data_IF_592010860903
#
_entry.id   IF_592010860903
#
_cell.length_a   1.000
_cell.length_b   1.000
_cell.length_c   1.000
_cell.angle_alpha   90.00
_cell.angle_beta   90.00
_cell.angle_gamma   90.00
#
_symmetry.space_group_name_H-M   'P 1'
#
loop_
_entity.id
_entity.type
_entity.pdbx_description
1 polymer ?
#
# COMPACT_ATOMS: atom_id res chain seq x y z
N UNK A 1 6.15 23.06 -7.00
CA UNK A 1 5.74 22.46 -7.17
C UNK A 1 4.66 21.35 -5.76
N UNK A 2 3.93 20.96 -6.00
CA UNK A 2 2.92 20.11 -4.95
C UNK A 2 3.64 19.30 -3.70
N UNK A 3 3.57 19.54 -2.97
CA UNK A 3 4.28 18.38 -1.82
C UNK A 3 3.98 17.13 -2.02
N UNK A 4 4.92 16.16 -2.37
CA UNK A 4 4.51 15.09 -2.17
C UNK A 4 4.12 13.85 -0.95
N UNK A 5 3.07 13.20 -0.77
CA UNK A 5 2.97 12.32 0.12
C UNK A 5 2.67 11.06 0.14
N UNK A 6 3.35 10.10 0.87
CA UNK A 6 2.78 8.87 1.01
C UNK A 6 2.39 8.18 2.10
N UNK A 7 1.41 7.31 1.89
CA UNK A 7 1.38 6.65 3.56
C UNK A 7 1.48 5.07 2.96
N UNK A 8 1.80 4.76 4.01
CA UNK A 8 2.55 3.72 4.67
C UNK A 8 2.15 2.39 6.01
N UNK A 9 1.58 2.45 5.21
CA UNK A 9 0.43 0.58 6.07
C UNK A 9 1.19 0.04 6.37
N UNK A 10 1.24 0.05 7.50
CA UNK A 10 2.28 -1.43 8.66
C UNK A 10 0.96 -2.51 9.06
N UNK A 11 0.94 -3.44 8.62
CA UNK A 11 0.47 -4.50 8.59
C UNK A 11 0.64 -5.86 9.56
N UNK A 12 1.87 -5.55 10.19
CA UNK A 12 2.82 -6.24 11.51
C UNK A 12 2.00 -6.29 12.67
N UNK A 13 1.42 -6.99 13.36
CA UNK A 13 1.09 -6.76 14.88
C UNK A 13 2.30 -6.25 15.59
N UNK A 14 3.60 -6.41 15.26
CA UNK A 14 4.99 -5.78 16.26
C UNK A 14 4.80 -4.53 15.79
N UNK A 15 4.94 -3.23 16.67
CA UNK A 15 5.66 -2.10 16.39
C UNK A 15 6.93 -1.78 15.69
N UNK A 16 7.71 -2.72 16.18
CA UNK A 16 9.21 -2.62 16.11
C UNK A 16 9.34 -3.86 15.66
N UNK A 17 8.75 -4.93 14.90
CA UNK A 17 9.53 -5.61 13.63
C UNK A 17 10.11 -5.71 12.55
N UNK A 18 10.43 -6.85 11.59
CA UNK A 18 11.03 -6.72 10.73
C UNK A 18 10.58 -5.68 9.91
N UNK A 19 8.92 -5.65 9.29
CA UNK A 19 8.28 -5.26 8.65
C UNK A 19 8.21 -3.54 8.50
N UNK A 20 8.17 -3.44 10.39
CA UNK A 20 8.83 -1.48 10.65
C UNK A 20 9.77 -0.98 10.38
N UNK A 21 11.11 -1.87 10.00
CA UNK A 21 12.51 -1.72 9.93
C UNK A 21 12.61 -1.46 8.30
N UNK A 22 11.39 -2.23 7.87
CA UNK A 22 11.89 -2.17 5.71
C UNK A 22 10.79 -0.72 6.05
N UNK A 23 9.88 -0.38 6.62
CA UNK A 23 9.34 0.79 6.36
C UNK A 23 10.18 1.92 6.18
N UNK A 24 10.65 2.10 7.99
CA UNK A 24 11.81 2.82 8.24
C UNK A 24 12.97 2.95 7.52
N UNK A 25 13.66 2.07 6.78
CA UNK A 25 14.30 2.17 5.43
C UNK A 25 13.99 3.30 4.69
N UNK A 26 12.49 2.90 4.30
CA UNK A 26 12.18 3.60 3.01
C UNK A 26 11.93 5.00 3.12
N UNK A 27 11.19 5.29 4.37
CA UNK A 27 10.60 6.57 4.98
C UNK A 27 12.16 7.17 4.98
N UNK A 28 13.21 7.16 5.47
CA UNK A 28 14.79 7.46 5.03
C UNK A 28 14.85 7.86 3.99
N UNK A 29 14.50 7.01 3.06
CA UNK A 29 14.99 7.14 1.57
C UNK A 29 13.51 9.06 0.92
N UNK A 30 12.73 8.24 1.49
CA UNK A 30 11.26 9.38 0.97
C UNK A 30 11.76 10.41 1.67
N UNK A 31 12.49 10.52 2.60
CA UNK A 31 12.67 12.07 3.61
C UNK A 31 13.88 12.84 2.30
N UNK A 32 15.40 11.96 2.56
CA UNK A 32 16.28 12.01 1.38
C UNK A 32 15.36 13.02 -0.02
N UNK A 33 14.61 12.52 -0.44
CA UNK A 33 14.22 13.09 -1.25
C UNK A 33 12.78 13.53 -1.60
N UNK A 34 12.53 14.33 -0.16
CA UNK A 34 11.42 15.39 -0.11
C UNK A 34 10.38 14.91 -0.26
N UNK A 35 10.16 13.85 0.27
CA UNK A 35 8.72 13.17 0.11
C UNK A 35 8.06 12.74 1.90
N UNK A 36 6.71 13.31 2.24
CA UNK A 36 6.25 13.01 3.57
C UNK A 36 5.29 11.76 3.32
N UNK A 37 5.84 11.20 4.46
CA UNK A 37 5.15 10.05 4.65
C UNK A 37 4.48 9.93 6.00
N UNK A 38 3.30 9.47 6.35
CA UNK A 38 3.10 8.95 7.54
C UNK A 38 2.40 7.45 7.17
N UNK A 39 3.20 6.85 8.70
CA UNK A 39 2.38 5.75 8.67
C UNK A 39 1.60 4.92 9.53
N UNK A 40 1.19 4.16 9.45
CA UNK A 40 -0.02 3.60 10.19
C UNK A 40 0.27 2.33 10.40
N UNK A 41 0.44 1.99 12.03
CA UNK A 41 0.10 0.88 12.44
C UNK A 41 -1.20 0.32 12.29
N UNK A 42 -0.99 -0.84 11.53
CA UNK A 42 -2.36 -1.58 11.46
C UNK A 42 -2.57 -3.53 12.11
N UNK A 43 -1.48 -4.13 12.21
CA UNK A 43 -1.33 -5.20 12.52
C UNK A 43 -2.27 -5.70 13.80
N UNK A 44 -2.08 -4.94 14.41
CA UNK A 44 -2.42 -4.89 16.08
C UNK A 44 -3.97 -4.50 16.38
N UNK A 45 -4.74 -4.07 15.13
CA UNK A 45 -6.11 -3.68 15.45
C UNK A 45 -6.94 -4.38 15.34
N UNK A 46 -8.04 -4.08 16.40
CA UNK A 46 -9.49 -5.45 15.65
C UNK A 46 -10.19 -5.10 14.39
N UNK A 47 -9.72 -5.26 13.49
CA UNK A 47 -10.42 -4.97 12.10
C UNK A 47 -11.22 -5.95 11.61
N UNK A 48 -12.26 -6.10 11.69
CA UNK A 48 -12.76 -6.87 10.74
C UNK A 48 -13.39 -6.94 9.33
N UNK A 49 -13.64 -8.06 8.84
CA UNK A 49 -13.35 -8.42 7.21
C UNK A 49 -15.14 -7.82 6.87
N UNK A 50 -15.08 -7.36 5.83
CA UNK A 50 -16.21 -6.64 4.92
C UNK A 50 -17.64 -8.07 4.67
N UNK A 51 -18.54 -6.76 5.54
CA UNK A 51 -19.45 -7.92 5.68
C UNK A 51 -20.91 -7.82 3.97
N UNK A 52 -20.14 -7.29 3.11
CA UNK A 52 -21.14 -7.37 1.63
C UNK A 52 -22.22 -6.37 2.23
N UNK A 53 -22.21 -5.71 2.96
CA UNK A 53 -23.87 -4.76 3.03
C UNK A 53 -24.47 -3.88 2.33
N UNK A 54 -23.70 -3.35 1.84
CA UNK A 54 -24.04 -2.82 0.46
C UNK A 54 -23.96 -0.99 0.87
N UNK A 55 -23.79 -0.87 2.10
CA UNK A 55 -24.23 0.51 2.50
C UNK A 55 -23.09 1.72 2.30
N UNK A 56 -21.86 1.29 1.99
CA UNK A 56 -20.90 2.32 1.68
C UNK A 56 -21.56 2.75 -0.04
N UNK A 57 -22.26 2.59 -0.51
CA UNK A 57 -22.63 2.86 -2.21
C UNK A 57 -23.55 4.24 -2.10
N UNK A 58 -24.23 4.27 -0.43
CA UNK A 58 -25.19 5.64 -0.19
C UNK A 58 -24.46 6.35 0.60
N UNK A 59 -23.49 5.87 1.53
CA UNK A 59 -22.50 6.47 2.97
C UNK A 59 -21.15 7.32 2.31
N UNK A 60 -20.65 6.82 1.30
CA UNK A 60 -19.59 7.08 1.00
C UNK A 60 -18.25 6.58 1.66
N UNK A 61 -18.60 5.65 2.90
CA UNK A 61 -18.04 5.68 3.76
C UNK A 61 -18.00 4.04 4.32
N UNK A 62 -17.11 3.26 4.99
CA UNK A 62 -17.73 2.15 5.62
C UNK A 62 -18.29 2.35 6.42
N UNK A 63 -19.69 1.34 6.70
CA UNK A 63 -20.61 1.50 7.81
C UNK A 63 -19.57 1.37 9.08
N UNK A 64 -19.28 0.64 9.63
CA UNK A 64 -18.43 0.32 10.90
C UNK A 64 -16.87 1.45 10.87
N UNK A 65 -17.34 1.98 12.18
CA UNK A 65 -16.73 3.20 12.56
C UNK A 65 -15.63 2.77 13.45
N UNK A 66 -14.58 2.59 12.21
CA UNK A 66 -12.96 1.78 13.02
C UNK A 66 -11.70 2.26 12.05
N UNK A 67 -10.30 2.08 12.08
CA UNK A 67 -9.48 2.56 11.41
C UNK A 67 -9.71 2.88 9.99
N UNK A 68 -10.41 1.90 9.45
CA UNK A 68 -10.94 1.90 8.30
C UNK A 68 -11.14 3.56 7.14
N UNK A 69 -12.52 3.94 7.94
CA UNK A 69 -12.74 5.46 8.09
C UNK A 69 -11.71 6.31 7.81
N UNK A 70 -10.77 6.43 9.27
CA UNK A 70 -9.71 6.77 9.37
C UNK A 70 -8.63 7.14 8.38
N UNK A 71 -8.46 5.93 8.09
CA UNK A 71 -7.84 6.25 6.53
C UNK A 71 -8.32 7.07 5.26
N UNK A 72 -9.23 6.47 5.46
CA UNK A 72 -10.02 7.12 4.01
C UNK A 72 -9.35 8.20 3.10
N UNK A 73 -9.38 9.50 4.30
CA UNK A 73 -9.01 10.64 4.10
C UNK A 73 -7.71 10.71 3.75
N UNK A 74 -7.18 9.95 4.38
CA UNK A 74 -5.45 9.96 4.10
C UNK A 74 -4.75 9.37 3.20
N UNK A 75 -5.65 8.32 2.71
CA UNK A 75 -5.33 7.74 1.20
C UNK A 75 -5.92 8.66 0.37
N UNK A 76 -6.78 9.64 -0.11
CA UNK A 76 -7.26 10.37 -0.50
C UNK A 76 -5.88 11.65 -0.49
N UNK A 77 -5.60 12.00 0.23
CA UNK A 77 -4.67 13.13 0.29
C UNK A 77 -2.95 12.60 0.13
N UNK A 78 -2.76 11.56 0.03
CA UNK A 78 -1.10 10.86 -0.63
C UNK A 78 -1.67 10.52 -2.07
N UNK A 79 0.01 10.58 -2.08
CA UNK A 79 -0.08 10.30 -4.22
C UNK A 79 0.61 8.85 -4.31
N UNK A 80 0.57 8.34 -3.30
CA UNK A 80 1.54 7.12 -3.12
C UNK A 80 1.15 6.43 -2.35
N UNK A 81 0.59 5.08 -1.85
CA UNK A 81 0.17 4.58 -0.79
C UNK A 81 1.29 2.83 -0.91
N UNK A 82 2.08 2.61 0.22
CA UNK A 82 2.76 1.60 0.56
C UNK A 82 1.97 0.96 1.27
N UNK A 83 2.28 -1.09 1.32
CA UNK A 83 1.03 -1.48 1.85
C UNK A 83 2.30 -2.54 2.51
N UNK A 84 2.52 -2.83 3.87
CA UNK A 84 3.41 -3.66 3.90
C UNK A 84 2.91 -4.77 5.21
N UNK A 85 3.36 -5.97 4.64
CA UNK A 85 2.82 -7.03 5.66
C UNK A 85 4.10 -8.27 6.20
N UNK A 86 4.18 -8.50 7.19
CA UNK A 86 4.55 -9.95 7.44
C UNK A 86 3.84 -11.07 6.73
N UNK A 87 4.75 -11.94 5.96
CA UNK A 87 4.05 -13.21 5.52
C UNK A 87 3.42 -14.66 6.42
N UNK A 88 2.49 -14.24 6.48
CA UNK A 88 1.50 -15.82 7.22
C UNK A 88 0.90 -16.69 6.43
N UNK A 89 1.10 -17.86 6.61
CA UNK A 89 0.96 -19.23 5.58
C UNK A 89 0.75 -18.62 4.04
N UNK A 90 1.98 -17.89 3.71
CA UNK A 90 2.13 -17.62 2.05
C UNK A 90 1.26 -16.87 1.54
N UNK A 91 0.45 -15.76 2.69
CA UNK A 91 -0.86 -14.51 2.44
C UNK A 91 -0.31 -13.25 3.74
N UNK A 92 -0.71 -12.43 3.14
CA UNK A 92 -0.58 -11.00 4.42
C UNK A 92 -1.05 -11.20 5.70
N UNK A 93 -0.87 -10.36 6.57
CA UNK A 93 -1.61 -10.48 7.42
C UNK A 93 -3.52 -10.38 7.51
N UNK A 94 -4.24 -11.14 8.19
CA UNK A 94 -5.34 -11.30 8.17
C UNK A 94 -5.94 -9.49 8.39
N UNK A 95 -5.51 -8.87 9.17
CA UNK A 95 -6.01 -7.78 9.70
C UNK A 95 -6.09 -6.41 8.78
N UNK A 96 -4.72 -6.96 7.78
CA UNK A 96 -4.58 -5.87 6.82
C UNK A 96 -4.87 -6.02 5.72
N UNK A 97 -5.27 -7.25 5.86
CA UNK A 97 -6.34 -7.87 3.91
C UNK A 97 -7.98 -7.24 4.57
N UNK A 98 -8.51 -7.57 5.27
CA UNK A 98 -10.07 -7.05 6.18
C UNK A 98 -9.88 -5.29 5.89
N UNK A 99 -8.69 -4.65 6.31
CA UNK A 99 -8.58 -2.84 6.66
C UNK A 99 -9.08 -2.69 4.73
N UNK A 100 -7.90 -3.56 3.38
CA UNK A 100 -7.66 -3.06 2.36
C UNK A 100 -8.62 -3.54 1.52
N UNK A 101 -9.41 -4.39 1.95
CA UNK A 101 -10.82 -5.23 1.01
C UNK A 101 -11.86 -4.13 1.87
N UNK A 102 -11.95 -3.33 2.58
CA UNK A 102 -13.00 -2.13 3.21
C UNK A 102 -12.66 -0.77 2.91
N UNK A 103 -11.26 -0.62 2.69
CA UNK A 103 -11.05 0.48 2.23
C UNK A 103 -10.63 0.85 0.69
N UNK A 104 -10.46 0.29 -0.16
CA UNK A 104 -10.56 0.05 -1.38
C UNK A 104 -12.06 -0.08 -1.87
N UNK A 105 -12.90 -0.94 -1.05
CA UNK A 105 -14.54 -1.09 -1.34
C UNK A 105 -15.12 0.14 -1.22
N UNK A 106 -15.04 0.96 0.18
CA UNK A 106 -15.63 1.73 0.72
C UNK A 106 -15.44 3.37 0.39
N UNK A 107 -14.25 3.51 -0.65
CA UNK A 107 -13.92 4.72 -0.37
C UNK A 107 -13.81 4.99 -2.06
N UNK A 108 -15.10 6.56 -2.09
CA UNK A 108 -15.84 6.50 -3.71
C UNK A 108 -14.76 7.70 -4.34
N UNK A 109 -13.74 8.22 -4.06
CA UNK A 109 -12.79 8.99 -4.35
C UNK A 109 -11.58 8.16 -5.26
N UNK A 110 -11.35 8.88 -6.42
CA UNK A 110 -10.40 8.14 -7.09
C UNK A 110 -9.33 7.68 -7.27
N UNK A 111 -8.81 6.73 -7.14
CA UNK A 111 -6.96 6.04 -6.98
C UNK A 111 -6.83 5.95 -8.31
N UNK A 112 -7.05 6.26 -9.50
CA UNK A 112 -6.07 6.29 -10.41
C UNK A 112 -4.56 7.29 -10.37
N UNK A 113 -4.20 6.81 -10.99
CA UNK A 113 -2.23 7.58 -10.67
C UNK A 113 -1.68 7.65 -9.77
N UNK A 114 -2.67 7.39 -8.39
CA UNK A 114 -1.43 7.15 -7.30
C UNK A 114 -0.80 5.98 -7.00
N UNK A 115 0.57 6.25 -6.70
CA UNK A 115 1.76 4.97 -7.18
C UNK A 115 1.80 3.91 -6.02
N UNK A 116 1.32 2.85 -6.23
CA UNK A 116 1.16 1.50 -5.37
C UNK A 116 2.58 1.33 -5.31
N UNK A 117 3.09 -0.01 -3.84
CA UNK A 117 3.89 -0.45 -3.52
C UNK A 117 3.57 -1.33 -2.46
N UNK A 118 3.81 -2.88 -2.70
CA UNK A 118 3.43 -3.67 -1.21
C UNK A 118 4.72 -4.31 -0.70
N UNK A 119 5.30 -4.10 -0.35
CA UNK A 119 6.44 -4.95 0.76
C UNK A 119 6.09 -6.33 1.46
N UNK A 120 6.60 -7.06 1.36
CA UNK A 120 6.43 -8.29 1.82
C UNK A 120 7.67 -8.56 3.30
N UNK A 121 7.79 -9.23 4.35
CA UNK A 121 8.59 -9.36 5.18
C UNK A 121 8.35 -11.20 5.69
N UNK A 122 9.36 -12.27 5.20
CA UNK A 122 9.34 -13.39 5.98
C UNK A 122 10.60 -13.80 6.48
N UNK A 123 10.48 -14.83 7.23
CA UNK A 123 11.74 -15.73 7.58
C UNK A 123 11.66 -16.51 6.58
N UNK A 124 11.33 -16.81 5.89
CA UNK A 124 11.46 -17.78 4.67
C UNK A 124 11.12 -17.98 3.10
N UNK A 125 9.89 -18.86 3.00
CA UNK A 125 8.88 -19.00 1.77
C UNK A 125 7.95 -17.93 2.05
N UNK A 126 7.05 -17.59 0.97
CA UNK A 126 5.68 -17.18 0.38
C UNK A 126 5.65 -15.86 -0.10
N UNK A 127 7.03 -15.00 0.04
CA UNK A 127 6.93 -13.80 -0.38
C UNK A 127 6.35 -13.61 -1.66
N UNK A 128 6.56 -14.15 -2.68
CA UNK A 128 5.94 -13.82 -3.85
C UNK A 128 4.96 -13.86 -3.98
N UNK A 129 3.60 -14.56 -3.55
CA UNK A 129 2.29 -14.85 -3.46
C UNK A 129 1.78 -14.20 -2.26
N UNK A 130 2.45 -13.38 -1.27
CA UNK A 130 1.85 -12.62 -0.77
C UNK A 130 1.90 -11.07 -0.90
N UNK A 131 3.15 -11.00 -2.00
CA UNK A 131 3.39 -10.07 -3.09
C UNK A 131 2.41 -9.59 -3.96
N UNK A 132 2.12 -10.92 -4.36
CA UNK A 132 1.31 -10.78 -5.59
C UNK A 132 -0.19 -10.28 -5.31
N UNK A 133 -0.48 -11.40 -3.97
CA UNK A 133 -2.09 -10.46 -3.11
C UNK A 133 -2.13 -9.12 -3.14
N UNK A 134 -1.20 -8.75 -2.54
CA UNK A 134 -1.11 -7.37 -1.90
C UNK A 134 -1.19 -5.95 -3.37
N UNK A 135 -0.79 -6.64 -4.56
CA UNK A 135 -0.58 -5.88 -6.11
C UNK A 135 -1.99 -6.14 -6.60
N UNK A 136 -2.86 -6.58 -6.24
CA UNK A 136 -4.04 -6.98 -7.14
C UNK A 136 -5.11 -5.66 -6.82
N UNK A 137 -4.98 -5.32 -5.24
CA UNK A 137 -5.56 -3.96 -5.40
C UNK A 137 -4.94 -2.77 -5.47
N UNK A 138 -3.56 -2.35 -6.15
CA UNK A 138 -3.39 -1.47 -6.85
C UNK A 138 -3.89 -1.57 -8.45
N UNK A 139 -3.70 -2.88 -9.05
CA UNK A 139 -4.07 -2.73 -10.33
C UNK A 139 -5.61 -2.73 -10.93
N UNK A 140 -6.10 -3.41 -9.96
CA UNK A 140 -8.02 -3.21 -10.14
C UNK A 140 -8.58 -2.23 -9.87
N UNK A 141 -7.59 -0.86 -9.36
CA UNK A 141 -7.67 0.41 -8.65
C UNK A 141 -6.82 1.69 -9.63
N UNK A 142 -6.36 1.16 -10.56
CA UNK A 142 -5.80 2.13 -11.91
C UNK A 142 -4.28 2.76 -11.28
N UNK A 143 -3.76 1.97 -10.50
CA UNK A 143 -3.22 2.35 -9.52
C UNK A 143 -1.90 2.58 -10.20
N UNK A 144 -0.70 2.60 -10.75
CA UNK A 144 1.33 2.09 -11.03
C UNK A 144 1.18 1.51 -10.03
N UNK A 145 2.14 0.47 -9.95
CA UNK A 145 2.87 -0.22 -9.01
C UNK A 145 4.63 -0.15 -9.68
N UNK A 146 5.22 0.83 -8.44
CA UNK A 146 6.52 1.17 -8.23
C UNK A 146 7.48 -0.54 -8.09
N UNK A 147 7.93 -0.63 -9.15
CA UNK A 147 9.06 -1.85 -8.66
C UNK A 147 10.77 -1.18 -8.60
N UNK A 148 11.09 -2.16 -7.78
CA UNK A 148 12.47 -2.16 -7.53
C UNK A 148 13.62 -2.73 -8.52
N UNK A 149 14.58 -3.29 -7.48
CA UNK A 149 15.43 -3.94 -8.51
C UNK A 149 15.30 -5.31 -8.50
N UNK A 150 14.26 -6.04 -7.42
CA UNK A 150 13.95 -7.40 -7.06
C UNK A 150 12.31 -7.32 -6.84
N UNK A 151 12.15 -8.13 -6.51
CA UNK A 151 10.77 -8.38 -5.35
C UNK A 151 10.73 -7.89 -4.34
N UNK A 152 9.80 -6.98 -3.45
CA UNK A 152 9.90 -6.33 -2.38
C UNK A 152 9.96 -6.78 -1.23
N UNK A 153 10.59 -7.34 -1.18
CA UNK A 153 11.11 -8.50 0.26
C UNK A 153 12.13 -8.32 0.94
N UNK A 154 11.64 -8.46 2.07
CA UNK A 154 12.41 -8.41 3.40
C UNK A 154 13.08 -9.91 4.16
N UNK A 155 14.00 -10.10 4.92
CA UNK A 155 14.04 -11.20 5.70
C UNK A 155 14.46 -11.24 6.84
N UNK A 156 13.76 -12.22 7.54
CA UNK A 156 14.33 -11.90 9.10
C UNK A 156 13.20 -12.57 10.12
N UNK A 157 13.66 -13.61 11.26
CA UNK A 157 12.54 -14.03 12.34
C UNK A 157 12.65 -13.44 13.19
N UNK A 158 13.75 -13.10 14.16
CA UNK A 158 13.27 -12.67 15.49
C UNK A 158 13.44 -10.70 14.81
N UNK A 159 12.82 -10.04 15.81
CA UNK A 159 12.44 -8.59 15.73
C UNK A 159 14.24 -7.80 15.40
N UNK A 160 13.78 -7.18 14.52
CA UNK A 160 15.53 -6.38 14.11
C UNK A 160 16.42 -7.35 13.43
N UNK A 161 16.12 -8.06 13.12
CA UNK A 161 17.11 -9.07 12.08
C UNK A 161 17.20 -8.95 10.95
N UNK A 162 16.18 -8.19 10.33
CA UNK A 162 16.11 -7.50 8.70
C UNK A 162 16.97 -6.25 8.73
N UNK A 163 18.06 -5.94 9.48
CA UNK A 163 18.58 -5.10 9.66
C UNK A 163 20.26 -5.74 8.96
N UNK A 164 20.59 -7.28 9.36
CA UNK A 164 21.17 -8.01 8.49
C UNK A 164 20.86 -8.52 7.03
N UNK A 165 19.82 -8.06 6.55
CA UNK A 165 19.25 -8.27 5.31
C UNK A 165 19.86 -7.34 4.57
N UNK A 166 20.94 -6.86 4.02
CA UNK A 166 21.73 -6.01 3.15
C UNK A 166 20.95 -5.95 2.17
N UNK A 167 20.55 -7.05 1.31
CA UNK A 167 19.77 -7.02 -0.13
C UNK A 167 18.33 -6.22 0.05
N UNK A 168 17.55 -7.06 1.17
CA UNK A 168 16.88 -6.35 1.17
C UNK A 168 16.35 -5.25 1.22
N UNK A 169 17.08 -4.74 2.55
CA UNK A 169 17.34 -3.00 2.96
C UNK A 169 17.84 -2.13 1.59
N UNK A 170 18.50 -2.67 0.88
CA UNK A 170 18.70 -1.75 -0.52
C UNK A 170 17.73 -2.33 -1.89
N UNK A 171 16.65 -3.03 -1.36
CA UNK A 171 15.45 -3.18 -2.46
C UNK A 171 14.41 -1.98 -1.91
N UNK A 172 14.46 -2.13 -0.32
CA UNK A 172 13.97 -0.77 0.08
C UNK A 172 14.23 0.64 -0.25
N UNK A 173 15.22 0.82 -0.37
CA UNK A 173 15.47 1.93 -0.73
C UNK A 173 16.02 2.93 -2.03
N UNK A 174 15.48 1.48 -3.17
CA UNK A 174 15.56 1.51 -4.36
C UNK A 174 13.90 1.86 -4.64
N UNK A 175 13.13 0.82 -4.16
CA UNK A 175 11.65 0.92 -3.86
C UNK A 175 10.93 2.40 -3.61
N UNK A 176 11.76 3.18 -2.86
CA UNK A 176 11.51 4.70 -2.17
C UNK A 176 11.46 5.65 -3.40
N UNK A 177 13.02 5.46 -4.19
CA UNK A 177 13.51 6.63 -5.17
C UNK A 177 12.87 6.42 -6.54
N UNK A 178 12.42 5.11 -6.46
CA UNK A 178 11.83 4.58 -8.08
C UNK A 178 10.50 5.40 -8.29
N UNK A 179 9.66 4.77 -6.71
CA UNK A 179 8.53 5.58 -6.86
C UNK A 179 8.53 6.63 -5.87
N UNK A 180 9.53 7.59 -5.73
CA UNK A 180 9.35 9.18 -5.76
C UNK A 180 9.48 9.35 -7.39
N UNK A 181 10.38 9.12 -8.25
CA UNK A 181 10.48 9.25 -9.31
C UNK A 181 9.00 9.28 -10.22
N UNK A 182 8.25 8.08 -10.19
CA UNK A 182 7.32 8.12 -10.67
C UNK A 182 5.91 9.02 -10.18
N UNK A 183 6.17 9.36 -8.90
CA UNK A 183 5.02 10.19 -7.91
C UNK A 183 5.66 11.93 -8.71
N UNK A 184 6.50 11.88 -8.78
CA UNK A 184 6.99 13.49 -9.21
C UNK A 184 6.73 13.87 -10.48
N UNK A 185 6.79 12.38 -11.54
CA UNK A 185 6.71 12.06 -12.75
C UNK A 185 5.00 12.81 -13.43
N UNK A 186 4.56 11.42 -12.59
CA UNK A 186 2.83 11.90 -12.58
C UNK A 186 2.32 12.90 -12.52
N UNK A 187 2.98 13.61 -11.29
CA UNK A 187 2.36 14.80 -10.74
C UNK A 187 2.70 16.19 -11.79
N UNK A 188 3.92 16.29 -12.54
CA UNK A 188 4.70 16.76 -13.36
C UNK A 188 4.04 16.42 -14.91
N UNK A 189 3.92 15.43 -14.88
CA UNK A 189 2.88 14.77 -16.34
C UNK A 189 1.39 15.44 -16.53
N UNK A 190 0.38 15.42 -15.10
CA UNK A 190 -0.92 16.16 -14.74
C UNK A 190 -0.60 17.29 -15.63
N UNK A 191 0.13 18.19 -15.01
CA UNK A 191 0.45 19.58 -14.70
C UNK A 191 0.39 20.10 -16.65
N UNK A 192 1.22 19.12 -17.05
CA UNK A 192 2.09 19.28 -18.80
C UNK A 192 1.04 18.61 -19.69
N UNK A 193 0.47 17.74 -19.65
CA UNK A 193 -0.25 17.11 -20.37
C UNK A 193 -1.75 16.66 -19.86
N UNK A 194 -1.94 16.82 -18.87
CA UNK A 194 -3.38 15.49 -18.21
C UNK A 194 -3.08 14.75 -17.81
N UNK A 195 -3.97 13.86 -17.36
CA UNK A 195 -4.36 12.46 -17.18
C UNK A 195 -4.49 11.61 -18.25
N UNK A 196 -4.21 10.30 -18.27
CA UNK A 196 -5.02 10.00 -19.69
C UNK A 196 -7.05 9.68 -19.15
N UNK A 197 -7.23 10.15 -20.36
CA UNK A 197 -9.40 9.97 -20.50
C UNK A 197 -9.65 8.86 -19.80
N UNK A 198 -10.23 9.07 -19.15
CA UNK A 198 -11.20 7.73 -18.56
C UNK A 198 -12.62 7.58 -19.34
N UNK A 199 -12.44 6.46 -20.09
CA UNK A 199 -13.80 6.12 -20.78
C UNK A 199 -14.91 5.44 -19.66
N UNK A 200 -16.37 5.82 -19.84
CA UNK A 200 -17.41 4.64 -19.13
C UNK A 200 -16.77 3.39 -19.19
N UNK A 201 -17.18 3.38 -17.82
CA UNK A 201 -17.23 1.81 -17.23
C UNK A 201 -18.33 0.62 -17.77
N UNK A 202 -17.69 -0.08 -19.00
CA UNK A 202 -18.76 -1.16 -19.13
C UNK A 202 -18.71 -2.40 -18.11
N UNK A 203 -19.55 -2.61 -17.39
CA UNK A 203 -19.31 -4.04 -16.28
C UNK A 203 -20.11 -5.42 -17.54
N UNK A 204 -19.38 -5.86 -17.34
CA UNK A 204 -19.38 -7.91 -17.97
C UNK A 204 -20.58 -8.44 -16.85
N UNK A 205 -21.71 -8.79 -16.92
CA UNK A 205 -22.33 -9.43 -15.39
C UNK A 205 -22.37 -11.41 -16.87
N UNK A 206 -22.15 -12.32 -16.00
CA UNK A 206 -22.10 -13.26 -16.62
C UNK A 206 -23.59 -14.22 -16.19
N UNK A 207 -24.10 -13.58 -15.14
CA UNK A 207 -25.54 -14.40 -14.94
C UNK A 207 -26.45 -13.79 -15.92
N UNK A 208 -27.40 -14.10 -16.81
CA UNK A 208 -28.57 -13.73 -17.61
C UNK A 208 -29.92 -13.97 -17.20
#
# INVERSE_FOLDING_TARGET
MKEIRVLLLNGSPRANGNTALALREMEKAFAQNGVQTETVLLGNQAIRGCTACGACAKLGRCVFDDAVNELAPKLEAADGLVVASPVYYASANATLIACLDRLFYSTPFDKTMKVGASVVCARRGGCSATFDELNKYFTISGMPIASSQYWNSVYGRAAGEAAMDAEGLQTMRTLARNMTFLMKSIARGRETLGLPEQEERVATHFIR
#
